data_IF_659969984060
#
_entry.id   IF_659969984060
#
_cell.length_a   1.000
_cell.length_b   1.000
_cell.length_c   1.000
_cell.angle_alpha   90.00
_cell.angle_beta   90.00
_cell.angle_gamma   90.00
#
_symmetry.space_group_name_H-M   'P 1'
#
loop_
_entity.id
_entity.type
_entity.pdbx_description
1 polymer ?
#
# COMPACT_ATOMS: atom_id res chain seq x y z
N UNK A 1 17.52 -7.37 12.54
CA UNK A 1 17.31 -6.69 11.12
C UNK A 1 15.79 -7.19 11.16
N UNK A 2 14.93 -6.49 11.16
CA UNK A 2 13.46 -7.53 10.89
C UNK A 2 13.20 -6.72 9.20
N UNK A 3 12.56 -7.65 8.49
CA UNK A 3 11.74 -7.68 7.16
C UNK A 3 10.28 -7.43 7.36
N UNK A 4 9.85 -6.68 6.81
CA UNK A 4 8.45 -6.22 6.45
C UNK A 4 8.08 -6.25 5.32
N UNK A 5 7.56 -7.46 5.03
CA UNK A 5 6.85 -7.75 3.27
C UNK A 5 5.76 -6.69 3.29
N UNK A 6 5.46 -6.17 1.98
CA UNK A 6 4.15 -5.20 1.73
C UNK A 6 3.68 -5.86 0.72
N UNK A 7 2.64 -6.12 0.54
CA UNK A 7 1.78 -6.56 -0.91
C UNK A 7 0.72 -5.68 -0.88
N UNK A 8 0.95 -4.75 -2.11
CA UNK A 8 0.02 -3.72 -1.79
C UNK A 8 -0.60 -3.50 -3.06
N UNK A 9 -1.84 -2.74 -2.97
CA UNK A 9 -2.79 -2.42 -4.26
C UNK A 9 -2.26 -1.22 -5.18
N UNK A 10 -2.12 -1.98 -6.18
CA UNK A 10 -2.24 -0.23 -7.81
C UNK A 10 -2.84 0.85 -7.10
N UNK A 11 -3.85 0.72 -6.61
CA UNK A 11 -4.98 1.68 -6.63
C UNK A 11 -4.21 2.90 -5.50
N UNK A 12 -3.28 2.01 -4.41
CA UNK A 12 -3.13 3.12 -2.91
C UNK A 12 -1.33 3.02 -3.70
N UNK A 13 -0.85 3.35 -4.92
CA UNK A 13 0.46 3.64 -4.96
C UNK A 13 0.91 4.84 -4.17
N UNK A 14 -0.19 6.21 -4.59
CA UNK A 14 0.30 7.51 -3.75
C UNK A 14 0.43 7.17 -2.21
N UNK A 15 -0.59 6.28 -1.76
CA UNK A 15 -0.61 6.61 0.28
C UNK A 15 0.72 5.91 -0.05
N UNK A 16 1.19 4.73 -0.74
CA UNK A 16 2.16 3.71 -0.45
C UNK A 16 3.93 4.95 -0.33
N UNK A 17 3.78 5.21 -1.21
CA UNK A 17 4.93 6.05 -1.50
C UNK A 17 4.58 7.41 -0.67
N UNK A 18 3.81 7.76 0.07
CA UNK A 18 3.77 8.95 1.52
C UNK A 18 3.98 8.12 2.23
N UNK A 19 3.36 7.57 2.79
CA UNK A 19 4.35 6.31 4.00
C UNK A 19 5.73 5.76 4.34
N UNK A 20 6.09 5.37 2.82
CA UNK A 20 7.37 5.02 2.82
C UNK A 20 8.58 6.11 2.74
N UNK A 21 8.13 7.38 2.53
CA UNK A 21 8.67 8.78 1.89
C UNK A 21 9.23 9.23 3.55
N UNK A 22 8.26 9.33 4.36
CA UNK A 22 7.86 9.70 5.72
C UNK A 22 8.91 9.05 6.58
N UNK A 23 9.26 7.82 6.56
CA UNK A 23 10.20 6.63 6.97
C UNK A 23 11.67 6.86 7.17
N UNK A 24 12.08 7.67 7.72
CA UNK A 24 13.48 7.98 7.44
C UNK A 24 14.71 6.51 8.47
N UNK A 25 13.68 6.06 9.02
CA UNK A 25 14.20 4.48 10.01
C UNK A 25 14.46 3.71 9.50
N UNK A 26 14.06 3.70 8.03
CA UNK A 26 14.78 2.15 7.22
C UNK A 26 15.86 2.09 7.15
N UNK A 27 16.06 0.72 7.24
CA UNK A 27 17.20 0.34 6.82
C UNK A 27 17.71 0.06 5.18
N UNK A 28 16.90 -0.61 4.77
CA UNK A 28 16.63 -0.80 3.19
C UNK A 28 15.63 -0.62 2.75
N UNK A 29 14.38 -0.28 1.54
CA UNK A 29 13.68 -0.43 1.37
C UNK A 29 14.11 -0.67 -0.66
N UNK A 30 13.33 -2.18 -0.89
CA UNK A 30 13.59 -2.84 -1.71
C UNK A 30 12.10 -2.53 -2.24
N UNK A 31 12.00 -2.58 -3.65
CA UNK A 31 10.87 -2.65 -4.70
C UNK A 31 11.21 -3.97 -5.66
N UNK A 32 10.12 -4.70 -5.31
CA UNK A 32 9.80 -5.89 -6.48
C UNK A 32 9.69 -5.91 -7.41
N UNK A 33 10.66 -6.06 -8.78
CA UNK A 33 10.54 -5.55 -10.50
C UNK A 33 9.35 -6.34 -10.63
N UNK A 34 8.33 -5.76 -11.13
CA UNK A 34 7.34 -5.85 -12.01
C UNK A 34 6.49 -5.12 -13.26
N UNK A 35 5.56 -5.20 -14.08
CA UNK A 35 4.89 -4.26 -14.77
C UNK A 35 4.85 -3.13 -14.51
N UNK A 36 3.99 -2.82 -12.79
CA UNK A 36 3.68 -1.46 -12.55
C UNK A 36 5.10 -0.72 -11.56
N UNK A 37 6.22 -1.50 -11.19
CA UNK A 37 7.09 -0.85 -10.42
C UNK A 37 7.84 0.47 -10.98
N UNK A 38 7.49 0.80 -11.89
CA UNK A 38 8.34 1.91 -13.11
C UNK A 38 7.79 3.03 -12.71
N UNK A 39 6.61 3.33 -12.33
CA UNK A 39 5.97 4.37 -12.21
C UNK A 39 6.03 4.33 -10.69
N UNK A 40 5.91 3.14 -9.73
CA UNK A 40 6.22 3.69 -8.46
C UNK A 40 7.51 4.11 -8.31
N UNK A 41 8.42 3.82 -8.72
CA UNK A 41 9.49 4.15 -8.62
C UNK A 41 10.31 5.19 -9.01
N UNK A 42 9.65 5.79 -9.83
CA UNK A 42 9.42 7.23 -10.33
C UNK A 42 8.98 8.52 -8.94
N UNK A 43 8.01 7.89 -8.76
CA UNK A 43 7.41 8.32 -7.62
C UNK A 43 8.23 8.52 -6.32
N UNK A 44 8.98 7.20 -6.07
CA UNK A 44 9.57 7.82 -4.74
C UNK A 44 10.59 8.24 -5.14
N UNK A 45 11.39 8.06 -6.13
CA UNK A 45 12.57 9.18 -6.59
C UNK A 45 12.06 10.64 -6.02
N UNK A 46 10.98 10.55 -6.75
CA UNK A 46 10.93 12.61 -6.71
C UNK A 46 10.54 13.04 -5.10
N UNK A 47 10.13 12.09 -4.41
CA UNK A 47 10.23 11.98 -2.77
C UNK A 47 11.60 11.59 -2.08
N UNK A 48 12.68 11.81 -2.84
CA UNK A 48 13.77 11.37 -2.22
C UNK A 48 14.52 10.15 -1.94
N UNK A 49 13.18 8.62 -2.20
CA UNK A 49 13.66 7.99 -1.82
C UNK A 49 14.04 6.68 -3.20
N UNK A 50 15.36 6.22 -2.39
CA UNK A 50 16.51 5.34 -3.87
C UNK A 50 16.13 3.98 -3.08
N UNK A 51 14.84 3.75 -3.48
CA UNK A 51 14.94 2.02 -3.42
C UNK A 51 15.68 1.11 -4.05
N UNK A 52 16.11 -0.19 -3.59
CA UNK A 52 16.68 -1.48 -4.75
C UNK A 52 15.51 -1.67 -5.47
N UNK A 53 16.14 -2.61 -6.33
CA UNK A 53 15.31 -3.37 -7.23
C UNK A 53 15.95 -4.58 -7.81
N UNK A 54 14.89 -5.36 -7.48
CA UNK A 54 15.37 -7.07 -7.35
C UNK A 54 13.89 -8.00 -7.89
N UNK A 55 13.72 -8.92 -8.85
CA UNK A 55 12.75 -10.15 -8.77
C UNK A 55 13.08 -10.79 -7.25
N UNK A 56 11.54 -11.01 -7.13
CA UNK A 56 11.29 -12.02 -6.02
C UNK A 56 12.09 -12.94 -6.04
N UNK A 57 12.50 -13.66 -6.36
CA UNK A 57 13.25 -15.12 -6.15
C UNK A 57 14.39 -14.09 -6.30
N UNK A 58 14.82 -13.23 -5.96
CA UNK A 58 16.29 -12.50 -5.58
C UNK A 58 16.49 -11.80 -4.75
N UNK A 59 15.61 -11.46 -4.10
CA UNK A 59 15.04 -10.54 -3.02
C UNK A 59 16.02 -11.38 -1.59
N UNK A 60 15.88 -12.90 -1.44
CA UNK A 60 16.76 -13.52 -0.30
C UNK A 60 18.24 -13.02 -0.40
N UNK A 61 18.69 -12.87 -1.54
CA UNK A 61 20.11 -12.69 -2.04
C UNK A 61 20.43 -11.31 -1.52
N UNK A 62 19.39 -10.16 -2.05
CA UNK A 62 20.09 -8.61 -1.47
C UNK A 62 19.69 -7.96 0.29
N UNK A 63 18.62 -8.96 0.87
CA UNK A 63 18.93 -9.64 2.01
C UNK A 63 19.85 -9.93 2.88
N UNK A 64 20.54 -11.38 2.58
CA UNK A 64 21.75 -11.61 2.90
C UNK A 64 22.92 -10.66 2.89
N UNK A 65 23.05 -10.36 1.99
CA UNK A 65 24.29 -9.21 1.13
C UNK A 65 24.60 -8.31 2.37
N UNK A 66 23.52 -7.75 3.65
CA UNK A 66 23.66 -6.60 4.46
C UNK A 66 23.79 -7.29 5.60
N UNK A 67 23.51 -8.69 6.17
CA UNK A 67 24.40 -9.19 7.05
C UNK A 67 25.30 -9.16 7.43
N UNK A 68 26.00 -9.13 6.48
CA UNK A 68 27.75 -10.10 6.60
C UNK A 68 28.59 -8.86 7.05
N UNK A 69 28.36 -7.52 6.95
CA UNK A 69 29.08 -6.27 7.22
C UNK A 69 29.40 -5.73 8.46
N UNK A 70 28.81 -6.68 9.74
CA UNK A 70 28.81 -6.40 11.03
C UNK A 70 29.71 -7.15 11.55
N UNK A 71 31.48 -6.49 11.81
CA UNK A 71 32.27 -6.60 12.74
C UNK A 71 31.98 -6.71 13.87
N UNK A 72 31.57 -7.53 14.67
CA UNK A 72 31.41 -7.81 15.73
C UNK A 72 32.77 -7.79 16.45
N UNK A 73 33.52 -6.61 16.83
CA UNK A 73 34.48 -6.62 17.95
C UNK A 73 33.68 -7.27 19.36
N UNK A 74 34.30 -8.55 19.79
CA UNK A 74 34.04 -9.49 21.14
C UNK A 74 33.90 -8.26 22.48
N UNK A 75 33.16 -8.08 22.60
CA UNK A 75 32.66 -7.01 24.33
C UNK A 75 33.76 -7.09 25.22
N UNK A 76 34.79 -8.22 25.03
CA UNK A 76 35.79 -8.55 25.80
C UNK A 76 36.80 -7.63 25.96
N UNK A 77 37.15 -7.23 25.28
CA UNK A 77 38.14 -6.07 25.45
C UNK A 77 37.76 -4.44 25.15
N UNK A 78 36.45 -4.23 26.10
CA UNK A 78 36.33 -3.20 26.02
C UNK A 78 36.07 -2.93 28.14
N UNK A 79 36.00 -3.97 28.66
CA UNK A 79 36.34 -3.64 30.37
C UNK A 79 37.52 -3.56 30.72
N UNK A 80 38.33 -2.93 30.26
CA UNK A 80 39.69 -2.32 30.67
C UNK A 80 39.65 -0.53 30.87
N UNK A 81 38.24 0.29 30.55
CA UNK A 81 38.84 1.85 30.72
C UNK A 81 37.53 2.27 31.35
N UNK A 82 37.41 2.67 32.61
CA UNK A 82 36.48 3.24 34.06
C UNK A 82 35.82 4.15 33.14
N UNK A 83 36.41 5.53 32.87
CA UNK A 83 36.34 6.85 31.87
C UNK A 83 35.08 7.01 31.08
N UNK A 84 34.61 6.27 30.50
CA UNK A 84 33.63 6.13 29.13
C UNK A 84 32.09 5.99 29.85
N UNK A 85 32.06 6.08 31.35
CA UNK A 85 30.02 5.59 31.49
C UNK A 85 29.56 7.06 31.72
N UNK A 86 30.01 8.21 31.22
CA UNK A 86 29.49 9.03 30.97
C UNK A 86 28.56 10.25 29.67
N UNK A 87 28.82 9.32 28.89
CA UNK A 87 27.85 9.65 27.70
C UNK A 87 27.85 8.26 26.73
N UNK A 88 26.52 7.54 27.44
CA UNK A 88 25.90 6.99 26.06
C UNK A 88 24.28 7.94 26.86
N UNK A 89 23.89 8.73 26.05
CA UNK A 89 22.38 9.14 26.31
C UNK A 89 21.50 7.83 25.45
N UNK A 90 20.57 7.25 26.29
CA UNK A 90 19.89 6.29 25.69
C UNK A 90 19.39 6.55 24.52
N UNK A 91 19.79 5.98 23.57
CA UNK A 91 18.74 6.42 21.93
C UNK A 91 18.30 4.77 22.47
N UNK A 92 16.84 5.14 22.32
CA UNK A 92 15.87 4.00 22.19
C UNK A 92 16.69 3.46 20.73
N UNK A 93 16.87 2.18 20.93
CA UNK A 93 17.59 1.53 19.54
C UNK A 93 16.14 1.10 18.62
N UNK A 94 15.90 1.90 17.80
CA UNK A 94 14.85 1.35 16.60
C UNK A 94 15.07 0.14 15.90
N UNK A 95 14.98 -0.75 16.03
CA UNK A 95 15.02 -2.05 15.56
C UNK A 95 15.23 -1.81 13.89
N UNK A 96 16.39 -1.90 13.26
CA UNK A 96 16.48 -1.77 11.89
C UNK A 96 15.81 -2.75 11.20
N UNK A 97 14.67 -2.14 10.43
CA UNK A 97 13.92 -2.92 9.18
C UNK A 97 14.20 -2.51 7.96
N UNK A 98 14.10 -3.38 7.35
CA UNK A 98 13.93 -3.64 5.95
C UNK A 98 12.77 -3.45 5.62
N UNK A 99 12.44 -3.21 4.45
CA UNK A 99 10.80 -3.17 3.37
C UNK A 99 10.72 -3.58 2.05
N UNK A 100 10.52 -4.55 1.90
CA UNK A 100 10.62 -5.00 0.58
C UNK A 100 9.12 -4.75 0.56
N UNK A 101 8.69 -4.21 -0.66
CA UNK A 101 7.45 -3.91 -1.76
C UNK A 101 7.24 -4.81 -2.46
N UNK A 102 6.08 -5.38 -2.62
CA UNK A 102 5.71 -6.13 -4.24
C UNK A 102 4.40 -5.35 -4.68
N UNK A 103 4.20 -4.45 -5.15
CA UNK A 103 3.21 -3.52 -5.83
C UNK A 103 2.39 -4.50 -6.83
N UNK A 104 0.82 -5.05 -6.95
CA UNK A 104 0.29 -5.60 -7.39
C UNK A 104 -0.60 -4.31 -8.68
N UNK A 105 -0.81 -5.16 -9.66
CA UNK A 105 -1.37 -4.56 -11.20
C UNK A 105 -3.02 -3.87 -10.68
N UNK A 106 -3.13 -2.98 -10.76
CA UNK A 106 -4.19 -2.16 -10.61
C UNK A 106 -5.53 -2.89 -11.26
N UNK A 107 -5.01 -3.88 -12.31
CA UNK A 107 -6.16 -4.24 -12.77
C UNK A 107 -6.85 -5.56 -12.39
N UNK A 108 -5.96 -6.32 -11.44
CA UNK A 108 -6.23 -7.25 -10.78
C UNK A 108 -8.02 -7.28 -9.79
N UNK A 109 -8.34 -5.74 -9.89
CA UNK A 109 -9.80 -5.85 -9.47
C UNK A 109 -10.90 -6.08 -10.47
N UNK A 110 -10.34 -6.07 -11.93
CA UNK A 110 -11.21 -6.52 -12.95
C UNK A 110 -11.89 -8.07 -12.60
N UNK A 111 -11.33 -9.06 -11.97
CA UNK A 111 -11.93 -9.87 -11.51
C UNK A 111 -11.31 -10.88 -10.34
N UNK A 112 -12.20 -10.96 -9.17
CA UNK A 112 -12.04 -11.09 -7.32
C UNK A 112 -11.13 -12.29 -7.82
N UNK A 113 -11.45 -13.64 -8.24
CA UNK A 113 -10.77 -14.91 -8.11
C UNK A 113 -9.62 -14.49 -8.54
N UNK A 114 -8.83 -14.08 -9.40
CA UNK A 114 -7.44 -13.98 -9.97
C UNK A 114 -7.25 -12.72 -8.87
N UNK A 115 -7.90 -11.78 -8.48
CA UNK A 115 -7.16 -10.82 -7.39
C UNK A 115 -6.77 -11.77 -5.94
N UNK A 116 -7.62 -12.57 -5.85
CA UNK A 116 -7.54 -12.97 -4.77
C UNK A 116 -5.92 -14.34 -4.63
N UNK A 117 -6.14 -15.08 -6.28
CA UNK A 117 -5.36 -15.55 -6.49
C UNK A 117 -3.65 -14.92 -6.30
N UNK A 118 -3.60 -14.24 -7.17
CA UNK A 118 -2.28 -13.31 -7.03
C UNK A 118 -2.10 -12.69 -5.60
N UNK A 119 -2.89 -12.22 -4.95
CA UNK A 119 -2.27 -12.12 -3.30
C UNK A 119 -1.99 -13.39 -2.64
N UNK A 120 -2.74 -14.05 -2.94
CA UNK A 120 -2.32 -15.70 -2.20
C UNK A 120 -1.14 -16.41 -2.29
N UNK A 121 -0.64 -15.93 -3.49
CA UNK A 121 0.32 -16.60 -4.17
C UNK A 121 1.81 -15.55 -3.87
N UNK A 122 1.03 -14.60 -3.61
CA UNK A 122 2.42 -13.25 -3.45
C UNK A 122 2.25 -13.86 -1.85
N UNK A 123 1.80 -13.69 -0.64
CA UNK A 123 2.07 -14.04 -0.14
C UNK A 123 2.99 -15.21 0.39
N UNK A 124 2.10 -16.31 0.32
CA UNK A 124 3.04 -17.61 0.46
C UNK A 124 4.50 -17.71 -0.20
N UNK A 125 4.76 -16.74 -1.07
CA UNK A 125 6.40 -16.28 -1.38
C UNK A 125 6.88 -15.27 -0.96
N UNK A 126 6.50 -14.61 0.02
CA UNK A 126 7.00 -13.14 0.88
C UNK A 126 7.24 -13.62 1.70
N UNK A 127 6.61 -14.93 2.50
CA UNK A 127 6.55 -15.21 3.87
C UNK A 127 8.27 -15.68 4.08
N UNK A 128 8.90 -16.50 3.35
CA UNK A 128 10.23 -17.30 2.90
C UNK A 128 10.83 -16.74 3.63
N UNK A 129 10.85 -14.87 3.42
CA UNK A 129 12.01 -14.01 4.27
C UNK A 129 11.77 -12.63 4.39
N UNK A 130 10.01 -12.49 4.63
CA UNK A 130 9.47 -11.61 6.13
C UNK A 130 9.36 -12.28 7.32
N UNK A 131 9.37 -11.09 8.10
CA UNK A 131 9.11 -11.70 9.73
C UNK A 131 7.66 -11.12 9.94
N UNK A 132 7.14 -10.09 9.10
CA UNK A 132 5.99 -9.88 9.05
C UNK A 132 5.55 -9.73 7.73
N UNK A 133 4.00 -9.08 7.05
CA UNK A 133 3.58 -8.70 5.95
C UNK A 133 2.22 -8.16 6.55
N UNK A 134 2.45 -7.30 5.69
CA UNK A 134 1.40 -5.58 5.53
C UNK A 134 0.59 -6.05 4.46
N UNK A 135 -0.30 -6.30 4.30
CA UNK A 135 -1.13 -7.02 3.52
C UNK A 135 -1.82 -4.95 3.21
N UNK A 136 -1.66 -4.41 2.23
CA UNK A 136 -1.83 -2.83 1.68
C UNK A 136 -2.91 -3.34 0.86
N UNK A 137 -3.93 -3.82 1.06
CA UNK A 137 -5.28 -4.00 0.66
C UNK A 137 -6.37 -3.78 1.65
N UNK A 138 -7.84 -3.51 1.25
CA UNK A 138 -8.86 -3.69 1.67
C UNK A 138 -9.48 -5.08 1.22
N UNK A 139 -10.28 -5.58 2.01
CA UNK A 139 -11.16 -7.32 1.76
C UNK A 139 -11.55 -6.86 0.57
N UNK A 140 -11.85 -6.19 -0.50
CA UNK A 140 -12.18 -5.80 -1.83
C UNK A 140 -13.13 -6.66 -2.35
N UNK A 141 -14.72 -6.84 -2.15
CA UNK A 141 -15.57 -7.50 -2.48
C UNK A 141 -15.92 -8.56 -1.77
N UNK A 142 -15.07 -8.92 -0.39
CA UNK A 142 -14.55 -10.21 0.41
C UNK A 142 -14.14 -11.05 -0.20
N UNK A 143 -13.35 -10.92 -1.14
CA UNK A 143 -12.27 -11.82 -2.01
C UNK A 143 -10.95 -11.84 -1.04
N UNK A 144 -10.97 -10.99 -0.14
CA UNK A 144 -9.82 -11.32 0.93
C UNK A 144 -10.25 -11.45 2.19
N UNK A 145 -11.36 -11.35 2.74
CA UNK A 145 -12.04 -11.47 3.75
C UNK A 145 -11.66 -12.69 4.57
N UNK A 146 -11.39 -13.48 3.98
CA UNK A 146 -10.51 -14.53 5.16
C UNK A 146 -9.31 -15.42 5.04
N UNK A 147 -8.46 -14.13 4.14
CA UNK A 147 -7.32 -13.91 4.30
C UNK A 147 -6.01 -14.73 5.91
N UNK A 148 -6.24 -13.93 6.60
CA UNK A 148 -6.17 -14.44 7.75
C UNK A 148 -6.34 -16.27 8.76
N UNK A 149 -7.67 -16.28 8.17
CA UNK A 149 -8.31 -17.86 8.41
C UNK A 149 -7.44 -18.84 7.53
N UNK A 150 -7.48 -18.49 6.34
CA UNK A 150 -6.78 -19.38 4.88
C UNK A 150 -5.20 -19.47 5.04
N UNK A 151 -4.63 -18.91 5.89
CA UNK A 151 -3.38 -18.73 6.18
C UNK A 151 -2.56 -18.46 7.55
N UNK A 152 -4.26 -19.15 8.65
CA UNK A 152 -3.12 -19.09 9.79
C UNK A 152 -2.05 -19.98 10.55
N UNK A 153 -2.03 -20.93 9.14
CA UNK A 153 -0.64 -22.07 8.87
C UNK A 153 0.46 -21.46 8.70
N UNK A 154 0.63 -20.45 8.62
CA UNK A 154 1.56 -19.47 8.06
C UNK A 154 2.39 -19.07 9.72
N UNK A 155 3.68 -18.93 10.11
CA UNK A 155 4.47 -17.92 11.44
C UNK A 155 4.09 -17.30 11.14
N UNK A 156 4.43 -16.24 9.82
CA UNK A 156 4.81 -14.95 9.53
C UNK A 156 3.47 -14.03 9.96
N UNK A 157 3.07 -13.13 10.76
CA UNK A 157 2.00 -12.26 11.26
C UNK A 157 1.70 -11.95 9.84
N UNK A 158 0.49 -11.90 9.78
CA UNK A 158 -0.42 -10.42 8.82
C UNK A 158 -0.59 -9.33 9.23
N UNK A 159 -0.46 -8.48 8.73
CA UNK A 159 -1.33 -7.56 9.35
C UNK A 159 -2.20 -6.32 8.45
N UNK A 160 -2.99 -5.85 8.93
CA UNK A 160 -4.19 -5.50 7.47
C UNK A 160 -4.21 -3.79 7.64
N UNK A 161 -5.28 -3.31 6.81
CA UNK A 161 -5.43 -1.98 7.41
C UNK A 161 -7.08 -1.82 7.32
N UNK A 162 -6.90 -1.47 9.08
CA UNK A 162 -8.05 -1.49 10.04
C UNK A 162 -8.21 -0.12 10.06
N UNK A 163 -9.28 0.44 11.11
CA UNK A 163 -9.61 1.38 11.52
C UNK A 163 -9.61 1.67 13.08
N UNK A 164 -9.54 2.24 13.59
CA UNK A 164 -9.74 2.79 14.89
C UNK A 164 -10.49 1.39 15.69
N UNK A 165 -11.26 1.05 15.62
CA UNK A 165 -12.16 0.39 15.94
C UNK A 165 -11.67 -0.93 15.85
N UNK A 166 -10.38 -1.63 14.87
CA UNK A 166 -9.91 -2.48 14.57
C UNK A 166 -10.86 -3.80 13.78
N UNK A 167 -12.02 -2.56 12.56
CA UNK A 167 -12.24 -3.29 11.44
C UNK A 167 -11.57 -3.07 10.72
N UNK A 168 -11.34 -4.25 9.26
CA UNK A 168 -10.88 -4.38 8.48
C UNK A 168 -11.11 -3.34 7.33
N UNK A 169 -10.32 -2.54 6.47
CA UNK A 169 -11.42 -1.50 5.54
C UNK A 169 -12.13 -2.67 4.46
N UNK A 170 -12.90 -1.75 3.86
CA UNK A 170 -14.05 -2.35 3.02
C UNK A 170 -13.20 -2.60 1.68
N UNK A 171 -12.36 -1.84 1.23
CA UNK A 171 -12.02 -1.61 -0.36
C UNK A 171 -10.98 -0.93 -0.25
N UNK A 172 -10.24 -0.38 -1.27
CA UNK A 172 -9.35 0.74 -1.18
C UNK A 172 -9.83 1.87 -1.94
N UNK A 173 -10.79 2.12 -1.86
CA UNK A 173 -11.34 3.47 -1.76
C UNK A 173 -12.10 3.77 -0.54
N UNK A 174 -12.46 2.97 -0.01
CA UNK A 174 -13.00 3.68 1.77
C UNK A 174 -11.67 3.83 2.24
N UNK A 175 -10.47 3.29 2.36
CA UNK A 175 -9.25 3.71 2.59
C UNK A 175 -8.78 5.23 2.07
N UNK A 176 -8.70 5.32 1.02
CA UNK A 176 -8.62 6.65 -0.14
C UNK A 176 -9.34 7.71 1.17
N UNK A 177 -10.73 7.18 1.45
CA UNK A 177 -11.73 8.21 1.56
C UNK A 177 -11.69 8.27 3.19
N UNK A 178 -10.69 7.43 3.71
CA UNK A 178 -9.95 7.32 5.04
C UNK A 178 -10.65 6.31 6.31
N UNK A 179 -12.06 6.10 6.11
CA UNK A 179 -12.56 4.57 6.79
C UNK A 179 -13.80 4.04 6.35
N UNK A 180 -14.36 3.35 6.14
CA UNK A 180 -16.04 2.39 5.91
C UNK A 180 -16.95 3.58 5.90
N UNK A 181 -16.69 3.96 7.21
CA UNK A 181 -18.22 4.85 7.50
C UNK A 181 -17.99 6.17 6.52
N UNK A 182 -16.86 6.93 6.27
CA UNK A 182 -17.01 7.98 5.34
C UNK A 182 -17.21 7.31 3.57
N UNK A 183 -16.92 6.11 3.44
CA UNK A 183 -17.63 5.95 2.38
C UNK A 183 -18.96 5.41 1.93
N UNK A 184 -19.35 4.92 3.50
CA UNK A 184 -21.02 4.64 3.65
C UNK A 184 -21.75 6.23 3.59
N UNK A 185 -21.07 7.23 4.12
CA UNK A 185 -21.42 9.02 4.15
C UNK A 185 -21.76 9.44 2.70
N UNK A 186 -20.45 9.12 2.08
CA UNK A 186 -20.37 9.36 0.44
C UNK A 186 -21.31 8.68 -0.35
N UNK A 187 -21.80 7.79 0.17
CA UNK A 187 -22.65 6.98 -1.12
C UNK A 187 -24.06 7.95 -0.35
N UNK A 188 -24.26 7.78 0.60
CA UNK A 188 -25.47 8.19 1.32
C UNK A 188 -25.71 9.95 0.61
N UNK A 189 -25.26 10.42 0.58
CA UNK A 189 -24.83 11.95 0.14
C UNK A 189 -24.91 11.82 -1.36
N UNK A 190 -24.67 10.84 -2.43
CA UNK A 190 -25.05 11.26 -3.15
C UNK A 190 -26.62 10.69 -4.20
N UNK A 191 -27.10 10.08 -2.34
CA UNK A 191 -28.98 9.28 -2.76
C UNK A 191 -28.77 8.42 -4.50
N UNK A 192 -28.14 7.40 -3.99
CA UNK A 192 -27.62 6.48 -4.89
C UNK A 192 -27.51 6.67 -6.44
N UNK A 193 -27.19 7.75 -6.96
CA UNK A 193 -26.80 8.22 -8.19
C UNK A 193 -25.39 8.04 -8.14
N UNK A 194 -25.01 7.10 -9.43
CA UNK A 194 -24.31 6.27 -9.47
C UNK A 194 -22.90 7.31 -9.72
N UNK A 195 -22.01 6.69 -9.32
CA UNK A 195 -20.86 7.40 -8.74
C UNK A 195 -19.44 6.64 -9.06
N UNK A 196 -18.75 7.42 -9.96
CA UNK A 196 -17.35 6.56 -9.84
C UNK A 196 -16.39 7.18 -8.84
N UNK A 197 -15.66 6.68 -7.96
CA UNK A 197 -14.89 7.17 -6.97
C UNK A 197 -13.29 7.42 -7.87
N UNK A 198 -12.82 8.13 -7.78
CA UNK A 198 -11.79 8.50 -8.72
C UNK A 198 -10.11 8.98 -7.55
N UNK A 199 -9.24 7.79 -7.11
CA UNK A 199 -7.72 8.29 -6.64
C UNK A 199 -6.62 8.66 -7.42
N UNK A 200 -6.01 9.26 -7.21
CA UNK A 200 -4.59 9.64 -8.60
C UNK A 200 -4.28 8.75 -8.94
N UNK A 201 -4.32 7.56 -8.57
CA UNK A 201 -3.71 6.58 -9.21
C UNK A 201 -4.91 5.76 -10.66
N UNK A 202 -6.03 5.62 -9.89
CA UNK A 202 -6.99 5.48 -10.58
C UNK A 202 -7.38 6.19 -11.69
N UNK A 203 -7.10 7.69 -11.81
CA UNK A 203 -7.61 8.57 -12.65
C UNK A 203 -6.13 9.05 -13.85
N UNK A 204 -5.19 8.41 -13.45
CA UNK A 204 -4.32 8.43 -14.30
C UNK A 204 -3.95 7.31 -15.60
N UNK A 205 -5.14 5.91 -14.60
CA UNK A 205 -4.70 4.76 -15.07
C UNK A 205 -5.81 4.28 -15.84
N UNK A 206 -6.95 5.04 -16.15
CA UNK A 206 -8.61 4.27 -16.48
C UNK A 206 -7.94 4.04 -18.18
N UNK A 207 -7.44 4.92 -18.66
CA UNK A 207 -7.34 4.40 -19.99
C UNK A 207 -6.43 3.25 -20.29
N UNK A 208 -5.20 3.17 -19.72
CA UNK A 208 -4.69 1.61 -19.37
C UNK A 208 -5.41 0.66 -19.37
N UNK A 209 -6.31 0.73 -17.92
CA UNK A 209 -7.58 -0.36 -17.79
C UNK A 209 -8.61 -0.51 -18.86
N UNK A 210 -9.05 0.57 -19.35
CA UNK A 210 -9.48 -0.50 -20.55
C UNK A 210 -9.30 -0.93 -21.80
N UNK A 211 -8.00 -0.75 -22.03
CA UNK A 211 -7.07 -1.42 -22.93
C UNK A 211 -6.52 -2.95 -23.16
N UNK A 212 -6.39 -3.04 -21.75
CA UNK A 212 -5.66 -3.97 -20.56
C UNK A 212 -6.25 -5.35 -20.21
N UNK A 213 -7.93 -4.76 -20.22
CA UNK A 213 -8.79 -5.46 -19.60
C UNK A 213 -9.51 -6.38 -20.71
N UNK A 214 -9.61 -5.91 -21.97
CA UNK A 214 -10.51 -6.06 -23.13
C UNK A 214 -11.80 -5.79 -22.56
N UNK A 215 -12.15 -5.00 -21.36
CA UNK A 215 -13.12 -5.12 -20.54
C UNK A 215 -14.61 -4.15 -21.28
N UNK A 216 -15.20 -4.50 -22.32
CA UNK A 216 -16.25 -3.90 -22.88
C UNK A 216 -17.36 -3.61 -22.20
N UNK A 217 -17.21 -4.94 -20.67
CA UNK A 217 -18.28 -4.92 -19.80
C UNK A 217 -18.12 -3.73 -19.01
N UNK A 218 -17.16 -3.70 -18.28
CA UNK A 218 -16.99 -2.22 -17.02
C UNK A 218 -17.51 -1.02 -18.07
N UNK A 219 -16.92 -0.75 -18.82
CA UNK A 219 -16.94 0.51 -19.75
C UNK A 219 -18.35 0.36 -20.53
N UNK A 220 -19.08 -0.73 -21.05
CA UNK A 220 -20.34 -0.80 -21.36
C UNK A 220 -21.59 -0.52 -20.24
N UNK A 221 -21.18 -0.85 -19.05
CA UNK A 221 -22.29 -1.26 -18.22
C UNK A 221 -22.32 -0.37 -16.99
N UNK A 222 -21.00 0.06 -17.04
CA UNK A 222 -21.18 1.41 -15.66
C UNK A 222 -20.57 2.66 -16.34
N UNK A 223 -19.20 2.61 -17.21
CA UNK A 223 -18.33 4.00 -17.46
C UNK A 223 -19.88 4.60 -18.69
N UNK A 224 -20.64 3.94 -19.76
CA UNK A 224 -21.24 4.42 -20.68
C UNK A 224 -22.83 4.30 -20.03
N UNK A 225 -23.36 3.97 -18.76
CA UNK A 225 -24.40 4.40 -18.45
C UNK A 225 -25.04 5.31 -18.00
N UNK A 226 -26.01 5.81 -18.10
CA UNK A 226 -26.38 7.55 -17.83
C UNK A 226 -26.82 7.21 -16.16
N UNK A 227 -26.66 6.29 -15.73
CA UNK A 227 -26.77 6.40 -14.53
C UNK A 227 -25.76 6.64 -13.60
N UNK A 228 -24.90 6.25 -13.97
CA UNK A 228 -23.46 6.57 -13.57
C UNK A 228 -22.77 8.13 -14.03
N UNK A 229 -23.56 9.00 -13.22
CA UNK A 229 -23.27 10.54 -13.11
C UNK A 229 -22.55 11.33 -12.74
N UNK A 230 -21.91 10.67 -11.90
CA UNK A 230 -20.54 11.57 -11.13
C UNK A 230 -19.48 11.08 -11.05
N UNK A 231 -18.63 11.81 -11.36
CA UNK A 231 -16.97 11.55 -11.09
C UNK A 231 -16.49 11.86 -9.62
N UNK A 232 -16.51 11.08 -8.56
CA UNK A 232 -16.00 11.41 -6.96
C UNK A 232 -14.09 11.46 -7.03
N UNK A 233 -14.04 12.86 -7.22
CA UNK A 233 -12.57 12.93 -6.96
C UNK A 233 -12.01 13.03 -5.57
N UNK A 234 -11.22 11.89 -5.04
CA UNK A 234 -10.78 11.88 -3.82
C UNK A 234 -9.54 12.58 -3.58
N UNK A 235 -9.52 13.44 -2.88
CA UNK A 235 -8.77 14.83 -2.52
C UNK A 235 -7.95 14.06 -0.78
N UNK A 236 -7.01 13.42 -0.90
CA UNK A 236 -6.18 12.83 0.60
C UNK A 236 -5.27 13.94 0.25
N UNK A 237 -5.20 15.02 0.09
CA UNK A 237 -3.80 15.96 0.18
C UNK A 237 -2.53 15.69 0.16
N UNK A 238 -2.27 14.69 -0.72
CA UNK A 238 -0.98 13.84 -1.24
C UNK A 238 -0.59 14.46 -2.88
N UNK A 239 -1.55 15.04 -3.47
CA UNK A 239 -1.88 15.82 -4.40
C UNK A 239 -2.22 17.29 -4.88
N UNK A 240 -1.05 18.43 -4.35
CA UNK A 240 -1.31 19.45 -5.36
C UNK A 240 -0.89 19.50 -6.71
N UNK A 241 -1.41 17.96 -7.38
CA UNK A 241 -0.97 17.24 -8.60
C UNK A 241 -1.95 17.99 -9.81
N UNK A 242 -1.45 19.25 -10.46
CA UNK A 242 -1.96 19.80 -11.76
C UNK A 242 -3.02 18.52 -12.60
N UNK A 243 -2.15 17.52 -12.60
CA UNK A 243 -2.15 16.40 -13.66
C UNK A 243 -3.25 15.34 -13.28
N UNK A 244 -3.64 15.27 -11.75
CA UNK A 244 -5.01 14.70 -11.02
C UNK A 244 -5.85 15.12 -11.63
N UNK A 245 -5.71 16.72 -11.35
CA UNK A 245 -7.09 17.59 -11.52
C UNK A 245 -7.41 17.25 -13.33
N UNK A 246 -6.64 17.36 -13.88
CA UNK A 246 -6.78 17.15 -15.14
C UNK A 246 -7.30 16.07 -15.84
N UNK A 247 -6.36 14.90 -14.85
CA UNK A 247 -6.91 13.16 -15.78
C UNK A 247 -8.74 13.04 -15.29
N UNK A 248 -9.08 13.45 -13.54
CA UNK A 248 -10.58 13.76 -13.30
C UNK A 248 -11.32 13.90 -14.66
N UNK A 249 -11.25 15.90 -14.90
CA UNK A 249 -11.60 16.66 -15.88
C UNK A 249 -12.26 15.36 -17.21
N UNK A 250 -10.67 14.91 -17.81
CA UNK A 250 -10.98 13.96 -18.44
C UNK A 250 -11.74 12.90 -18.87
N UNK A 251 -11.71 12.39 -17.83
CA UNK A 251 -12.30 11.60 -17.67
C UNK A 251 -13.72 11.33 -17.24
N UNK A 252 -14.17 12.82 -16.64
CA UNK A 252 -15.56 13.01 -16.24
C UNK A 252 -16.09 13.80 -17.54
N UNK A 253 -15.29 14.50 -18.61
CA UNK A 253 -16.09 14.72 -19.73
C UNK A 253 -16.01 13.81 -20.72
N UNK A 254 -15.00 12.66 -20.58
CA UNK A 254 -14.89 11.49 -21.47
C UNK A 254 -16.74 10.40 -21.55
N UNK A 255 -17.07 11.02 -20.11
CA UNK A 255 -18.33 9.80 -19.72
C UNK A 255 -19.77 10.75 -19.07
N UNK A 256 -19.83 11.96 -19.33
CA UNK A 256 -20.52 12.79 -19.40
C UNK A 256 -20.98 12.84 -17.73
N UNK A 257 -19.89 12.34 -17.14
CA UNK A 257 -20.52 12.82 -15.63
C UNK A 257 -19.66 14.27 -15.04
N UNK A 258 -20.53 14.81 -14.01
CA UNK A 258 -20.53 15.76 -13.48
C UNK A 258 -19.45 15.69 -11.97
N UNK A 259 -18.12 16.45 -11.78
CA UNK A 259 -17.31 16.31 -11.08
C UNK A 259 -17.60 16.17 -9.78
N UNK A 260 -17.33 15.73 -8.89
CA UNK A 260 -17.64 15.78 -7.29
C UNK A 260 -16.44 16.21 -6.71
N UNK A 261 -16.28 16.59 -5.83
CA UNK A 261 -14.87 16.55 -4.67
C UNK A 261 -15.08 16.06 -3.16
N UNK A 262 -15.09 14.86 -2.44
CA UNK A 262 -14.41 14.06 -1.29
C UNK A 262 -13.06 14.16 -0.89
N UNK A 263 -13.39 14.97 0.11
CA UNK A 263 -11.67 14.70 1.02
C UNK A 263 -11.62 13.47 1.35
N UNK A 264 -10.28 13.11 1.67
CA UNK A 264 -9.45 11.65 1.82
C UNK A 264 -8.76 11.85 3.15
N UNK A 265 -8.55 10.75 3.83
CA UNK A 265 -7.59 10.68 4.67
C UNK A 265 -6.61 9.85 4.64
N UNK A 266 -5.16 10.09 5.40
CA UNK A 266 -3.93 9.41 5.27
C UNK A 266 -4.21 8.81 6.65
N UNK A 267 -4.40 8.84 7.43
CA UNK A 267 -4.70 8.39 8.87
C UNK A 267 -4.48 6.77 9.02
N UNK A 268 -5.34 6.17 8.33
CA UNK A 268 -5.00 4.41 8.32
C UNK A 268 -3.92 3.72 8.18
N UNK A 269 -4.06 4.88 6.74
CA UNK A 269 -2.82 4.24 5.96
C UNK A 269 -0.92 4.66 7.09
N UNK A 270 -1.05 6.08 7.49
CA UNK A 270 0.28 5.66 8.31
C UNK A 270 -0.01 5.03 9.68
N UNK A 271 -0.86 4.79 10.47
CA UNK A 271 -1.38 4.32 11.79
C UNK A 271 -1.01 2.28 11.01
N UNK A 272 -1.43 1.94 9.84
CA UNK A 272 -1.01 0.60 9.59
C UNK A 272 -0.01 0.24 9.17
N UNK A 273 0.35 1.18 8.77
CA UNK A 273 1.87 1.06 7.73
C UNK A 273 2.86 0.89 9.36
N UNK A 274 3.01 1.76 10.28
CA UNK A 274 3.76 1.98 11.54
C UNK A 274 3.15 0.89 12.52
N UNK A 275 1.92 0.36 12.72
CA UNK A 275 1.85 -0.65 13.27
C UNK A 275 2.54 -2.26 12.60
N UNK A 276 2.33 -2.17 11.48
CA UNK A 276 3.02 -3.51 10.90
C UNK A 276 4.28 -3.47 11.24
N UNK A 277 5.19 -2.05 10.37
CA UNK A 277 6.92 -1.89 11.08
C UNK A 277 7.12 -1.96 12.08
N UNK A 278 6.27 -1.66 13.31
CA UNK A 278 6.86 -1.54 14.71
C UNK A 278 6.32 -3.03 15.39
N UNK A 279 6.13 -4.05 14.50
CA UNK A 279 5.31 -5.48 15.20
C UNK A 279 4.75 -5.05 16.11
N UNK A 280 3.68 -3.84 16.44
CA UNK A 280 2.85 -3.69 17.23
C UNK A 280 1.75 -4.77 17.42
N UNK A 281 1.55 -6.33 17.96
CA UNK A 281 0.24 -6.79 18.23
C UNK A 281 -0.60 -6.19 18.35
N UNK A 282 -1.78 -5.65 18.27
CA UNK A 282 -3.00 -4.86 18.56
C UNK A 282 -3.26 -5.41 19.46
N UNK A 283 -3.86 -4.93 20.82
CA UNK A 283 -4.65 -5.30 22.17
C UNK A 283 -6.08 -5.99 21.38
N UNK A 284 -5.72 -7.38 21.65
CA UNK A 284 -7.30 -8.01 21.86
C UNK A 284 -7.88 -7.40 22.89
#
# INVERSE_FOLDING_TARGET
MSVLGIIACGMLEDELVHVLSKDRELQQLIIVENRESSVFLRKLRLRNCNPRTAFLDRIPMLLKGYSSSGFRVPARLISSFPILKKFCRKRKHSEEVSVVVNLLSLGLHADLEILKAEVYRNIREMVSFSDRILVFYGICGHALGKLEEDLADLECPLFFLKDQNGETIEDCISLALGENEAYARAMAKFQGMGTIYLTPMWASSWKKLENETGNRDFNKHYLKNPLYCLAAKIDSGLADNPEFHANVKEFAFTFDMKVVNLRGSLEITEQSYMNARNGATEKQ
#
